data_IF_867659112775
#
_entry.id   IF_867659112775
#
_cell.length_a   1.000
_cell.length_b   1.000
_cell.length_c   1.000
_cell.angle_alpha   90.00
_cell.angle_beta   90.00
_cell.angle_gamma   90.00
#
_symmetry.space_group_name_H-M   'P 1'
#
loop_
_entity.id
_entity.type
_entity.pdbx_description
1 polymer ?
#
# COMPACT_ATOMS: atom_id res chain seq x y z
N UNK A 1 -11.91 -0.13 -13.06
CA UNK A 1 -10.77 -1.32 -12.88
C UNK A 1 -10.27 -1.24 -11.32
N UNK A 2 -10.22 -2.15 -10.79
CA UNK A 2 -9.86 -2.01 -8.86
C UNK A 2 -8.33 -0.97 -9.04
N UNK A 3 -8.49 0.18 -8.29
CA UNK A 3 -7.28 1.05 -8.28
C UNK A 3 -6.56 0.91 -6.64
N UNK A 4 -6.29 -0.43 -6.28
CA UNK A 4 -5.72 -0.71 -4.99
C UNK A 4 -3.94 -0.42 -5.00
N UNK A 5 -3.64 0.55 -3.85
CA UNK A 5 -2.22 0.30 -3.77
C UNK A 5 -1.34 -0.38 -3.51
N UNK A 6 -1.99 -1.27 -2.63
CA UNK A 6 -1.10 -2.92 -2.31
C UNK A 6 -2.64 -3.54 -2.19
N UNK A 7 -1.87 -5.05 -2.38
CA UNK A 7 -2.61 -6.48 -2.53
C UNK A 7 -1.51 -7.13 -0.95
N UNK A 8 -2.00 -7.56 0.02
CA UNK A 8 -1.34 -8.46 0.29
C UNK A 8 -1.99 -9.82 0.72
N UNK A 9 -1.39 -11.15 -0.08
CA UNK A 9 -2.17 -12.70 0.04
C UNK A 9 -1.03 -13.61 0.73
N UNK A 10 -1.75 -14.49 1.88
CA UNK A 10 -0.42 -15.11 2.38
C UNK A 10 -1.11 -16.34 2.47
N UNK A 11 -1.17 -17.74 2.44
CA UNK A 11 -1.51 -19.01 2.71
C UNK A 11 -1.31 -19.15 4.54
N UNK A 12 -0.73 -18.24 5.06
CA UNK A 12 -0.79 -18.25 6.79
C UNK A 12 -2.27 -17.76 7.40
N UNK A 13 -3.01 -18.27 8.14
CA UNK A 13 -4.05 -17.71 8.84
C UNK A 13 -3.80 -16.02 9.59
N UNK A 14 -3.18 -15.23 9.02
CA UNK A 14 -3.48 -13.82 9.60
C UNK A 14 -3.30 -12.92 8.77
N UNK A 15 -4.22 -12.03 8.94
CA UNK A 15 -4.69 -11.22 8.11
C UNK A 15 -3.48 -9.67 8.64
N UNK A 16 -2.89 -9.80 9.89
CA UNK A 16 -1.90 -8.93 10.70
C UNK A 16 -0.51 -9.70 10.03
N UNK A 17 -0.42 -10.26 9.64
CA UNK A 17 1.26 -11.15 9.64
C UNK A 17 2.27 -10.08 8.41
N UNK A 18 1.53 -9.21 7.19
CA UNK A 18 2.52 -8.64 6.93
C UNK A 18 1.77 -6.88 6.90
N UNK A 19 1.00 -6.49 8.03
CA UNK A 19 0.63 -5.04 8.06
C UNK A 19 1.34 -4.21 8.48
N UNK A 20 2.33 -3.92 9.31
CA UNK A 20 3.17 -3.53 9.53
C UNK A 20 4.25 -2.82 8.18
N UNK A 21 4.59 -3.96 7.63
CA UNK A 21 5.55 -3.43 6.42
C UNK A 21 4.99 -3.10 4.98
N UNK A 22 3.76 -3.63 5.22
CA UNK A 22 2.44 -3.51 4.22
C UNK A 22 1.79 -1.55 3.99
N UNK A 23 1.69 -1.74 5.44
CA UNK A 23 1.48 -0.02 6.12
C UNK A 23 2.82 1.30 5.07
N UNK A 24 4.25 0.70 5.44
CA UNK A 24 5.25 1.64 4.81
C UNK A 24 5.02 1.49 3.63
N UNK A 25 5.23 0.67 2.76
CA UNK A 25 4.61 0.48 1.29
C UNK A 25 3.45 1.53 0.80
N UNK A 26 2.34 1.01 1.56
CA UNK A 26 0.89 2.20 1.55
C UNK A 26 1.48 3.59 1.79
N UNK A 27 1.99 3.95 2.89
CA UNK A 27 2.63 5.46 3.15
C UNK A 27 3.33 5.85 1.55
N UNK A 28 4.33 5.29 1.62
CA UNK A 28 5.24 5.56 0.52
C UNK A 28 4.70 5.67 -1.03
N UNK A 29 3.92 4.92 -1.04
CA UNK A 29 2.99 4.93 -2.46
C UNK A 29 2.39 6.15 -2.33
N UNK A 30 1.59 6.24 -1.32
CA UNK A 30 0.47 7.61 -0.77
C UNK A 30 0.98 8.87 -1.11
N UNK A 31 2.11 9.14 -0.94
CA UNK A 31 3.46 10.54 -0.40
C UNK A 31 3.55 10.31 -2.02
N UNK A 32 4.22 9.63 -3.01
CA UNK A 32 4.57 9.72 -4.18
C UNK A 32 2.97 9.79 -4.84
N UNK A 33 2.06 9.75 -5.05
CA UNK A 33 0.78 10.14 -5.42
C UNK A 33 0.66 11.68 -5.02
N UNK A 34 1.01 11.86 -3.75
CA UNK A 34 0.09 13.46 -4.01
C UNK A 34 1.28 14.34 -4.38
N UNK A 35 2.94 13.99 -3.91
CA UNK A 35 4.05 14.67 -5.05
C UNK A 35 3.80 14.74 -6.05
N UNK A 36 3.35 13.64 -6.93
CA UNK A 36 2.58 13.69 -8.50
C UNK A 36 1.56 14.79 -8.64
N UNK A 37 0.69 14.41 -8.09
CA UNK A 37 -0.29 15.38 -7.91
C UNK A 37 0.00 17.11 -7.99
N UNK A 38 1.06 17.32 -6.97
CA UNK A 38 1.04 18.77 -6.59
C UNK A 38 2.28 19.17 -7.55
N UNK A 39 2.74 18.75 -8.79
CA UNK A 39 3.63 19.41 -9.91
C UNK A 39 2.83 18.82 -10.87
N UNK A 40 1.90 18.53 -11.19
CA UNK A 40 0.72 18.63 -12.31
C UNK A 40 0.14 19.97 -11.60
#
# INVERSE_FOLDING_TARGET
RKGFLMISASPLTRSSHHAGDDFAKLKAAREAQLANRAAE
#
